data_IF_388985311637
#
_entry.id   IF_388985311637
#
_cell.length_a   1.000
_cell.length_b   1.000
_cell.length_c   1.000
_cell.angle_alpha   90.00
_cell.angle_beta   90.00
_cell.angle_gamma   90.00
#
_symmetry.space_group_name_H-M   'P 1'
#
loop_
_entity.id
_entity.type
_entity.pdbx_description
1 polymer ?
#
# COMPACT_ATOMS: atom_id res chain seq x y z
N UNK A 1 -20.42 -14.27 -26.83
CA UNK A 1 -19.46 -15.40 -25.65
C UNK A 1 -20.23 -16.32 -24.90
N UNK A 2 -19.53 -17.37 -25.12
CA UNK A 2 -20.17 -18.84 -23.74
C UNK A 2 -19.62 -17.92 -22.99
N UNK A 3 -20.44 -18.34 -21.48
CA UNK A 3 -19.81 -17.63 -20.27
C UNK A 3 -19.07 -18.83 -19.98
N UNK A 4 -17.94 -18.36 -19.54
CA UNK A 4 -16.87 -19.12 -19.48
C UNK A 4 -16.98 -19.38 -17.58
N UNK A 5 -17.80 -19.88 -16.91
CA UNK A 5 -17.90 -19.62 -15.63
C UNK A 5 -17.51 -21.05 -15.08
N UNK A 6 -17.16 -21.51 -14.39
CA UNK A 6 -17.00 -22.45 -13.76
C UNK A 6 -17.96 -22.72 -12.10
N UNK A 7 -19.08 -22.82 -12.21
CA UNK A 7 -19.69 -22.87 -10.82
C UNK A 7 -18.58 -23.90 -9.81
N UNK A 8 -18.77 -23.28 -8.32
CA UNK A 8 -17.83 -24.25 -7.50
C UNK A 8 -18.79 -24.11 -6.41
N UNK A 9 -18.31 -25.06 -5.63
CA UNK A 9 -19.00 -25.49 -4.25
C UNK A 9 -18.98 -24.24 -3.41
N UNK A 10 -19.87 -24.15 -2.14
CA UNK A 10 -19.22 -23.28 -0.92
C UNK A 10 -18.57 -23.79 -0.17
N UNK A 11 -18.01 -25.26 0.02
CA UNK A 11 -16.87 -25.67 0.56
C UNK A 11 -15.68 -25.33 -0.02
N UNK A 12 -15.60 -25.57 -1.70
CA UNK A 12 -14.23 -25.09 -2.24
C UNK A 12 -13.91 -23.46 -2.13
N UNK A 13 -14.77 -22.76 -2.43
CA UNK A 13 -14.79 -21.26 -2.40
C UNK A 13 -14.82 -20.81 -1.00
N UNK A 14 -14.63 -21.25 -0.11
CA UNK A 14 -14.51 -21.36 1.13
C UNK A 14 -12.87 -21.65 1.84
N UNK A 15 -12.74 -22.79 0.76
CA UNK A 15 -11.19 -23.03 0.92
C UNK A 15 -10.63 -22.40 0.43
N UNK A 16 -10.40 -21.92 -1.29
CA UNK A 16 -9.68 -20.74 -1.74
C UNK A 16 -9.55 -19.47 -1.18
N UNK A 17 -10.63 -19.03 -0.45
CA UNK A 17 -10.33 -17.89 0.54
C UNK A 17 -9.69 -18.14 1.77
N UNK A 18 -9.88 -19.04 2.36
CA UNK A 18 -8.73 -19.69 3.13
C UNK A 18 -7.37 -19.23 2.67
N UNK A 19 -7.06 -19.70 1.45
CA UNK A 19 -5.25 -19.91 1.02
C UNK A 19 -5.38 -18.89 0.33
N UNK A 20 -5.86 -17.85 0.32
CA UNK A 20 -5.52 -16.36 -0.61
C UNK A 20 -5.26 -15.70 0.89
N UNK A 21 -5.87 -15.77 1.93
CA UNK A 21 -5.72 -15.16 2.82
C UNK A 21 -4.32 -15.47 3.88
N UNK A 22 -3.93 -16.87 3.68
CA UNK A 22 -2.93 -17.36 4.57
C UNK A 22 -1.53 -17.19 3.34
N UNK A 23 -1.93 -17.12 2.05
CA UNK A 23 -0.47 -16.30 1.24
C UNK A 23 -0.58 -15.17 1.29
N UNK A 24 -1.54 -14.14 1.29
CA UNK A 24 -1.53 -12.70 1.34
C UNK A 24 -0.52 -12.46 2.70
N UNK A 25 -0.88 -13.15 3.92
CA UNK A 25 -0.43 -13.14 4.99
C UNK A 25 1.27 -13.34 5.01
N UNK A 26 1.43 -14.68 4.27
CA UNK A 26 3.10 -14.98 4.01
C UNK A 26 3.64 -13.75 3.37
N UNK A 27 2.88 -13.47 2.22
CA UNK A 27 3.75 -12.32 1.24
C UNK A 27 3.91 -11.16 2.43
N UNK A 28 2.91 -10.35 3.41
CA UNK A 28 3.28 -9.22 3.96
C UNK A 28 4.42 -9.24 5.27
N UNK A 29 4.09 -10.81 5.58
CA UNK A 29 5.20 -11.09 6.78
C UNK A 29 6.71 -10.90 6.04
N UNK A 30 6.56 -11.89 5.10
CA UNK A 30 7.72 -12.06 4.05
C UNK A 30 8.49 -10.33 3.98
N UNK A 31 7.58 -9.40 3.40
CA UNK A 31 8.16 -8.33 3.45
C UNK A 31 8.31 -7.79 4.46
N UNK A 32 7.97 -7.62 5.33
CA UNK A 32 8.07 -7.10 6.78
C UNK A 32 9.47 -7.76 7.45
N UNK A 33 9.77 -8.79 7.26
CA UNK A 33 10.58 -9.40 8.00
C UNK A 33 12.30 -9.29 7.09
N UNK A 34 12.00 -8.40 5.96
CA UNK A 34 13.15 -7.65 5.21
C UNK A 34 14.26 -7.09 6.09
N UNK A 35 15.41 -6.95 6.50
CA UNK A 35 16.03 -6.31 7.01
C UNK A 35 16.17 -5.37 6.54
N UNK A 36 16.44 -4.86 5.42
CA UNK A 36 17.13 -3.60 4.22
C UNK A 36 15.67 -3.24 3.84
N UNK A 37 14.52 -2.49 5.29
CA UNK A 37 13.77 -1.34 4.91
C UNK A 37 14.44 -0.33 4.15
N UNK A 38 13.79 0.08 2.45
CA UNK A 38 15.23 1.44 2.59
C UNK A 38 15.00 2.79 3.47
N UNK A 39 15.65 3.58 3.81
CA UNK A 39 15.55 4.82 4.15
C UNK A 39 14.27 5.55 3.72
N UNK A 40 14.05 6.25 4.37
CA UNK A 40 12.74 7.45 4.14
C UNK A 40 13.24 8.60 2.83
N UNK A 41 13.14 9.01 1.99
CA UNK A 41 13.96 9.93 1.38
C UNK A 41 13.69 11.36 2.19
N UNK A 42 14.67 11.73 1.91
CA UNK A 42 14.53 12.98 2.29
C UNK A 42 13.52 14.45 2.12
N UNK A 43 13.00 15.34 2.59
CA UNK A 43 12.49 16.31 2.29
C UNK A 43 12.88 17.54 1.49
N UNK A 44 12.20 17.22 -0.19
CA UNK A 44 12.58 17.86 -1.12
C UNK A 44 12.60 19.24 -1.27
N UNK A 45 12.03 19.76 0.34
CA UNK A 45 11.91 21.34 0.42
C UNK A 45 13.16 21.53 0.85
N UNK A 46 13.58 21.22 2.10
CA UNK A 46 14.73 21.55 3.52
C UNK A 46 15.49 20.66 3.12
N UNK A 47 15.52 19.31 2.37
CA UNK A 47 16.69 18.62 2.86
C UNK A 47 16.74 17.83 4.02
N UNK A 48 16.00 18.33 4.80
CA UNK A 48 16.10 17.46 6.09
C UNK A 48 15.74 15.59 6.33
N UNK A 49 16.60 15.06 7.22
CA UNK A 49 16.18 13.37 7.34
C UNK A 49 14.83 12.87 7.24
N UNK A 50 14.23 12.58 7.07
CA UNK A 50 12.42 12.20 7.60
C UNK A 50 12.56 11.02 8.15
N UNK A 51 11.95 11.05 9.33
CA UNK A 51 11.50 10.03 10.80
C UNK A 51 10.16 9.08 10.02
N UNK A 52 9.17 10.35 9.58
CA UNK A 52 8.01 9.67 9.12
C UNK A 52 7.67 10.54 7.98
N UNK A 53 6.90 9.62 7.21
CA UNK A 53 6.27 10.11 6.29
C UNK A 53 4.19 9.80 6.17
N UNK A 54 3.33 10.76 6.49
CA UNK A 54 2.36 10.31 6.31
C UNK A 54 1.41 10.67 5.03
N UNK A 55 0.36 9.88 4.70
CA UNK A 55 -0.06 10.16 3.55
C UNK A 55 -1.98 9.97 3.54
N UNK A 56 -2.63 11.06 2.80
CA UNK A 56 -3.98 11.00 2.61
C UNK A 56 -4.32 11.71 1.72
N UNK A 57 -5.49 10.65 1.18
CA UNK A 57 -5.88 10.62 -0.01
C UNK A 57 -7.37 11.52 0.33
N UNK A 58 -7.32 13.11 -0.53
CA UNK A 58 -8.41 13.64 -0.59
C UNK A 58 -9.77 13.31 -1.44
N UNK A 59 -11.12 14.05 -0.92
CA UNK A 59 -12.30 13.12 -2.08
C UNK A 59 -12.02 13.64 -3.32
N UNK A 60 -11.26 14.49 -3.65
CA UNK A 60 -11.13 14.76 -4.86
C UNK A 60 -10.03 13.86 -5.60
N UNK A 61 -8.85 13.26 -4.59
CA UNK A 61 -8.30 12.29 -5.86
C UNK A 61 -7.07 12.55 -5.36
N UNK A 62 -6.47 13.85 -4.68
CA UNK A 62 -5.32 14.40 -4.44
C UNK A 62 -5.23 13.59 -3.26
N UNK A 63 -3.39 13.29 -3.47
CA UNK A 63 -2.68 12.86 -2.66
C UNK A 63 -1.83 13.68 -1.51
N UNK A 64 -2.07 13.78 -0.26
CA UNK A 64 -1.27 15.14 0.60
C UNK A 64 -0.05 13.79 1.36
N UNK A 65 0.71 14.89 1.20
CA UNK A 65 1.89 13.96 1.92
C UNK A 65 2.87 14.79 2.91
N UNK A 66 2.30 14.53 4.03
CA UNK A 66 3.63 15.44 5.46
C UNK A 66 4.61 14.58 5.65
N UNK A 67 5.49 15.51 5.74
CA UNK A 67 6.92 14.92 6.30
C UNK A 67 7.67 15.72 7.55
N UNK A 68 8.02 14.09 8.34
CA UNK A 68 8.67 14.65 9.77
C UNK A 68 9.77 14.78 9.83
N UNK A 69 10.76 15.45 10.58
CA UNK A 69 10.24 16.15 11.88
C UNK A 69 9.25 18.00 10.72
N UNK A 70 10.23 18.25 9.65
CA UNK A 70 10.25 19.21 9.27
C UNK A 70 8.72 20.35 9.17
N UNK A 71 7.69 19.09 9.24
CA UNK A 71 6.32 19.43 8.69
C UNK A 71 5.74 19.97 7.52
N UNK A 72 6.73 19.68 5.99
CA UNK A 72 6.51 20.25 4.70
C UNK A 72 5.48 19.55 4.47
N UNK A 73 4.33 20.03 3.87
CA UNK A 73 3.11 19.04 2.77
C UNK A 73 3.19 19.33 2.02
N UNK A 74 3.17 18.41 1.02
CA UNK A 74 3.08 18.33 -0.39
C UNK A 74 1.32 17.58 -0.70
N UNK A 75 1.15 18.35 -2.36
CA UNK A 75 -0.24 17.99 -2.83
C UNK A 75 0.37 17.15 -4.51
N UNK A 76 0.12 15.49 -4.58
CA UNK A 76 0.24 14.90 -5.61
C UNK A 76 -0.83 15.19 -6.31
N UNK A 77 -1.46 15.50 -7.26
CA UNK A 77 -2.59 15.58 -8.26
C UNK A 77 -2.02 14.40 -9.04
N UNK A 78 -3.07 13.16 -9.18
CA UNK A 78 -3.38 12.34 -10.01
C UNK A 78 -3.27 13.12 -11.50
N UNK A 79 -2.15 12.72 -12.35
CA UNK A 79 -2.32 13.22 -13.52
C UNK A 79 -3.34 12.09 -14.25
N UNK A 80 -4.38 12.37 -14.29
CA UNK A 80 -5.44 11.76 -15.37
C UNK A 80 -4.49 11.56 -16.62
#
# INVERSE_FOLDING_TARGET
MPDDRIDIDREWAALLGFRLEERENAIVDGVLQQPDYPPLPECPECNAASTEISHTQDLLGALLINVQPCGHRFVVKAEM
#
